data_IF_491911819138
#
_entry.id   IF_491911819138
#
_cell.length_a   1.000
_cell.length_b   1.000
_cell.length_c   1.000
_cell.angle_alpha   90.00
_cell.angle_beta   90.00
_cell.angle_gamma   90.00
#
_symmetry.space_group_name_H-M   'P 1'
#
loop_
_entity.id
_entity.type
_entity.pdbx_description
1 polymer ?
#
# COMPACT_ATOMS: atom_id res chain seq x y z
N UNK A 1 2.05 -25.54 -1.11
CA UNK A 1 2.92 -27.19 -0.94
C UNK A 1 1.69 -28.22 -0.84
N UNK A 2 0.79 -28.26 -1.81
CA UNK A 2 -0.49 -29.05 -1.76
C UNK A 2 -0.90 -29.57 -3.01
N UNK A 3 -1.12 -30.36 -3.22
CA UNK A 3 -1.30 -31.58 -4.97
C UNK A 3 -3.39 -31.17 -4.59
N UNK A 4 -3.79 -30.19 -4.42
CA UNK A 4 -5.12 -29.78 -4.17
C UNK A 4 -5.30 -29.02 -5.91
N UNK A 5 -6.50 -29.02 -6.24
CA UNK A 5 -7.12 -28.95 -7.63
C UNK A 5 -6.75 -27.41 -7.68
N UNK A 6 -6.16 -26.85 -8.91
CA UNK A 6 -5.82 -25.40 -9.30
C UNK A 6 -7.26 -24.19 -8.96
N UNK A 7 -6.48 -23.07 -8.24
CA UNK A 7 -7.78 -22.09 -8.07
C UNK A 7 -8.81 -22.15 -8.54
N UNK A 8 -9.83 -22.66 -7.73
CA UNK A 8 -11.02 -22.51 -8.53
C UNK A 8 -11.78 -21.45 -9.20
N UNK A 9 -11.48 -20.94 -10.16
CA UNK A 9 -11.87 -19.80 -10.88
C UNK A 9 -13.60 -19.22 -10.75
N UNK A 10 -14.49 -20.02 -10.88
CA UNK A 10 -15.42 -19.71 -10.07
C UNK A 10 -15.32 -18.76 -9.08
N UNK A 11 -14.96 -19.41 -7.62
CA UNK A 11 -14.97 -18.80 -6.52
C UNK A 11 -13.90 -17.78 -6.36
N UNK A 12 -12.98 -17.50 -7.21
CA UNK A 12 -12.23 -16.08 -7.64
C UNK A 12 -12.69 -14.85 -7.70
N UNK A 13 -14.20 -15.14 -9.12
CA UNK A 13 -15.06 -14.21 -9.59
C UNK A 13 -16.74 -13.83 -8.54
N UNK A 14 -16.87 -14.53 -8.23
CA UNK A 14 -17.99 -14.74 -7.36
C UNK A 14 -17.72 -13.78 -6.06
N UNK A 15 -16.57 -14.09 -5.75
CA UNK A 15 -16.31 -13.98 -4.38
C UNK A 15 -15.21 -12.75 -4.04
N UNK A 16 -14.24 -12.15 -4.90
CA UNK A 16 -13.71 -11.39 -5.45
C UNK A 16 -14.16 -10.14 -5.81
N UNK A 17 -15.00 -9.79 -6.78
CA UNK A 17 -15.58 -8.92 -7.26
C UNK A 17 -14.81 -8.90 -8.54
N UNK A 18 -13.69 -9.12 -9.05
CA UNK A 18 -13.39 -8.76 -9.89
C UNK A 18 -12.49 -7.37 -10.03
N UNK A 19 -11.04 -8.09 -8.92
CA UNK A 19 -10.30 -6.84 -8.33
C UNK A 19 -9.64 -6.74 -9.66
N UNK A 20 -8.71 -5.20 -9.34
CA UNK A 20 -7.98 -4.83 -10.28
C UNK A 20 -6.65 -5.04 -10.97
N UNK A 21 -6.35 -5.45 -9.49
CA UNK A 21 -4.80 -6.48 -9.62
C UNK A 21 -5.33 -7.64 -8.54
N UNK A 22 -4.47 -8.68 -8.80
CA UNK A 22 -4.06 -9.56 -7.61
C UNK A 22 -2.71 -10.25 -7.29
N UNK A 23 -2.23 -10.04 -6.27
CA UNK A 23 -0.90 -10.90 -5.78
C UNK A 23 -0.86 -12.21 -5.54
N UNK A 24 -0.46 -13.01 -6.37
CA UNK A 24 -0.41 -14.63 -5.69
C UNK A 24 0.90 -14.84 -5.34
N UNK A 25 0.49 -15.78 -4.38
CA UNK A 25 1.71 -16.61 -3.73
C UNK A 25 1.45 -18.32 -4.21
N UNK A 26 3.18 -18.93 -4.04
CA UNK A 26 3.01 -20.58 -4.19
C UNK A 26 2.14 -20.89 -5.86
N UNK A 27 3.02 -19.84 -6.27
CA UNK A 27 2.55 -20.37 -7.96
C UNK A 27 3.96 -20.87 -8.59
N UNK A 28 3.29 -22.22 -9.19
CA UNK A 28 4.18 -23.45 -9.37
C UNK A 28 4.69 -23.43 -10.91
N UNK A 29 5.80 -23.50 -11.31
CA UNK A 29 6.41 -24.30 -13.15
C UNK A 29 5.38 -25.57 -13.20
N UNK A 30 4.13 -25.62 -12.42
CA UNK A 30 3.57 -26.64 -13.37
C UNK A 30 2.28 -26.48 -13.75
N UNK A 31 1.44 -26.48 -14.78
CA UNK A 31 0.28 -26.81 -15.60
C UNK A 31 -1.02 -27.27 -14.93
N UNK A 32 -0.85 -27.72 -13.81
CA UNK A 32 -1.75 -28.31 -12.62
C UNK A 32 -1.77 -28.88 -11.51
N UNK A 33 -2.42 -30.04 -10.78
CA UNK A 33 -2.03 -30.57 -10.02
C UNK A 33 -1.45 -31.82 -10.03
N UNK A 34 -0.86 -32.12 -11.10
CA UNK A 34 0.30 -33.33 -11.05
C UNK A 34 0.96 -32.78 -11.64
N UNK A 35 2.54 -33.52 -11.23
CA UNK A 35 4.09 -32.74 -11.44
C UNK A 35 4.32 -33.36 -13.14
N UNK A 36 3.86 -32.87 -14.01
CA UNK A 36 4.05 -33.55 -15.60
C UNK A 36 5.19 -33.38 -15.99
N UNK A 37 6.36 -32.90 -15.19
CA UNK A 37 7.64 -32.52 -15.62
C UNK A 37 8.08 -30.67 -15.59
N UNK A 38 8.69 -30.27 -16.13
CA UNK A 38 8.86 -28.92 -16.39
C UNK A 38 7.87 -28.07 -17.11
N UNK A 39 7.05 -27.37 -16.42
CA UNK A 39 6.17 -25.97 -17.22
C UNK A 39 7.15 -24.93 -16.65
N UNK A 40 6.44 -23.78 -17.10
CA UNK A 40 6.62 -22.60 -16.89
C UNK A 40 5.61 -21.90 -15.98
N UNK A 41 5.78 -21.03 -15.09
CA UNK A 41 5.17 -20.49 -14.20
C UNK A 41 4.01 -19.68 -15.08
N UNK A 42 4.49 -18.87 -15.84
CA UNK A 42 3.98 -18.13 -17.12
C UNK A 42 2.47 -19.33 -17.98
N UNK A 43 2.73 -20.70 -18.25
CA UNK A 43 1.91 -21.19 -18.68
C UNK A 43 1.24 -21.49 -17.19
N UNK A 44 1.09 -21.88 -16.34
CA UNK A 44 0.42 -21.74 -15.31
C UNK A 44 -0.43 -20.59 -14.86
N UNK A 45 -0.17 -19.10 -14.62
CA UNK A 45 -0.16 -18.16 -14.75
C UNK A 45 -1.73 -18.06 -15.91
N UNK A 46 -1.05 -18.15 -17.23
CA UNK A 46 -1.76 -18.34 -18.41
C UNK A 46 -2.84 -19.27 -18.30
N UNK A 47 -2.86 -20.03 -17.45
CA UNK A 47 -4.02 -21.61 -17.52
C UNK A 47 -5.25 -20.74 -16.50
N UNK A 48 -4.62 -20.22 -15.91
CA UNK A 48 -5.42 -19.39 -14.43
C UNK A 48 -6.02 -18.09 -15.23
N UNK A 49 -5.58 -17.44 -15.72
CA UNK A 49 -6.14 -15.94 -16.49
C UNK A 49 -7.09 -16.48 -17.54
N UNK A 50 -6.91 -17.60 -18.40
CA UNK A 50 -7.81 -18.08 -19.61
C UNK A 50 -9.47 -18.68 -19.12
N UNK A 51 -8.75 -19.49 -17.79
CA UNK A 51 -10.09 -20.47 -16.50
C UNK A 51 -10.94 -18.94 -15.76
N UNK A 52 -10.32 -18.10 -15.38
CA UNK A 52 -10.87 -16.53 -15.32
C UNK A 52 -11.71 -15.72 -16.12
N UNK A 53 -11.52 -15.85 -17.40
CA UNK A 53 -12.25 -15.37 -18.58
C UNK A 53 -13.05 -16.25 -18.85
N UNK A 54 -12.97 -17.51 -18.65
CA UNK A 54 -13.69 -18.66 -19.37
C UNK A 54 -14.72 -18.37 -18.08
N UNK A 55 -14.68 -18.35 -16.61
CA UNK A 55 -15.73 -17.94 -16.04
C UNK A 55 -16.80 -17.15 -16.17
N UNK A 56 -16.30 -16.23 -16.92
CA UNK A 56 -17.03 -14.11 -17.04
C UNK A 56 -16.26 -13.65 -16.16
N UNK A 57 -15.06 -13.56 -16.07
CA UNK A 57 -13.90 -12.76 -14.96
C UNK A 57 -13.95 -11.47 -16.47
N UNK A 58 -12.74 -11.13 -15.24
CA UNK A 58 -11.51 -10.50 -16.73
C UNK A 58 -10.67 -11.01 -17.16
N UNK A 59 -10.37 -10.30 -18.44
CA UNK A 59 -9.39 -11.04 -18.81
C UNK A 59 -8.05 -10.06 -18.19
N UNK A 60 -7.56 -10.90 -17.27
CA UNK A 60 -6.26 -10.58 -17.15
C UNK A 60 -4.72 -10.23 -17.41
N UNK A 61 -3.98 -9.67 -17.43
CA UNK A 61 -2.51 -10.00 -17.65
C UNK A 61 -1.77 -10.39 -16.86
N UNK A 62 -0.40 -10.71 -16.54
CA UNK A 62 0.34 -11.29 -15.42
C UNK A 62 1.39 -10.91 -15.59
N UNK A 63 1.96 -10.67 -14.33
CA UNK A 63 3.78 -10.73 -14.05
C UNK A 63 4.13 -11.80 -13.46
N UNK A 64 4.70 -12.64 -14.08
CA UNK A 64 5.85 -13.63 -13.65
C UNK A 64 7.00 -12.96 -13.12
N UNK A 65 7.27 -13.59 -11.44
CA UNK A 65 8.33 -12.89 -10.91
C UNK A 65 9.94 -12.94 -11.55
N UNK A 66 10.24 -12.30 -12.46
CA UNK A 66 11.27 -12.96 -13.56
C UNK A 66 12.37 -12.90 -13.10
N UNK A 67 13.03 -12.61 -11.72
CA UNK A 67 13.90 -12.67 -10.98
C UNK A 67 14.11 -14.10 -10.40
N UNK A 68 13.17 -14.55 -10.65
CA UNK A 68 13.63 -16.50 -10.17
C UNK A 68 13.23 -17.25 -11.48
N UNK A 69 14.58 -17.80 -11.73
CA UNK A 69 14.91 -18.59 -12.83
C UNK A 69 13.54 -20.09 -12.41
N UNK A 70 13.09 -20.67 -13.49
CA UNK A 70 12.08 -22.08 -13.51
C UNK A 70 12.88 -23.30 -12.62
N UNK A 71 12.62 -23.91 -11.59
CA UNK A 71 13.09 -24.96 -11.04
C UNK A 71 14.46 -24.62 -10.13
N UNK A 72 14.33 -23.03 -9.93
CA UNK A 72 15.52 -22.50 -8.94
C UNK A 72 14.85 -22.34 -7.44
N UNK A 73 14.13 -21.75 -7.61
CA UNK A 73 13.37 -21.23 -5.71
C UNK A 73 12.19 -22.29 -5.60
N UNK A 74 12.87 -23.10 -4.84
CA UNK A 74 11.18 -23.58 -3.95
C UNK A 74 11.51 -25.58 -3.77
N UNK A 75 11.47 -25.93 -2.26
CA UNK A 75 11.97 -27.27 -2.06
C UNK A 75 11.77 -28.14 -2.25
N UNK A 76 10.66 -28.61 -3.56
CA UNK A 76 10.68 -29.71 -4.53
C UNK A 76 10.91 -29.82 -5.79
N UNK A 77 11.39 -31.04 -6.46
CA UNK A 77 11.80 -30.79 -7.84
C UNK A 77 10.42 -30.63 -8.65
N UNK A 78 10.32 -29.47 -9.41
CA UNK A 78 9.24 -29.14 -10.28
C UNK A 78 8.50 -28.01 -9.55
N UNK A 79 8.47 -27.88 -7.90
CA UNK A 79 7.85 -27.04 -7.29
C UNK A 79 8.50 -25.69 -7.28
N UNK A 80 9.06 -24.94 -8.02
CA UNK A 80 9.29 -23.53 -7.95
C UNK A 80 8.03 -22.82 -7.55
N UNK A 81 8.18 -21.65 -6.68
CA UNK A 81 7.47 -21.00 -6.03
C UNK A 81 7.47 -19.79 -5.99
N UNK A 82 6.84 -19.22 -6.55
CA UNK A 82 6.85 -17.87 -6.91
C UNK A 82 5.55 -17.09 -6.72
N UNK A 83 6.58 -16.08 -6.32
CA UNK A 83 4.94 -14.22 -6.11
C UNK A 83 4.78 -14.08 -7.56
N UNK A 84 3.72 -13.96 -7.68
CA UNK A 84 3.21 -13.14 -9.32
C UNK A 84 2.27 -12.09 -9.03
N UNK A 85 1.84 -11.27 -10.40
CA UNK A 85 0.58 -10.41 -10.06
C UNK A 85 -0.46 -10.67 -11.49
N UNK A 86 -1.44 -10.85 -11.03
CA UNK A 86 -2.42 -10.40 -12.25
C UNK A 86 -2.98 -8.98 -12.54
N UNK A 87 -3.22 -8.73 -13.34
CA UNK A 87 -3.91 -6.97 -13.45
C UNK A 87 -4.99 -7.25 -14.50
N UNK A 88 -5.68 -6.32 -14.13
CA UNK A 88 -6.81 -5.85 -15.10
C UNK A 88 -6.25 -4.63 -16.42
N UNK A 89 -5.97 -4.88 -17.44
CA UNK A 89 -5.26 -3.91 -18.44
C UNK A 89 -6.55 -2.99 -19.26
N UNK A 90 -7.62 -3.46 -18.63
CA UNK A 90 -8.98 -2.36 -18.97
C UNK A 90 -9.18 -1.21 -17.75
N UNK A 91 -8.36 -1.45 -16.77
CA UNK A 91 -8.43 -0.87 -15.37
C UNK A 91 -6.98 0.08 -14.78
N UNK A 92 -6.02 -0.78 -15.32
CA UNK A 92 -5.02 -0.43 -14.59
C UNK A 92 -3.55 -0.64 -15.48
N UNK A 93 -2.74 0.81 -16.03
CA UNK A 93 -1.35 0.42 -16.63
C UNK A 93 -0.61 0.14 -15.85
N UNK A 94 0.36 -1.02 -16.25
CA UNK A 94 1.46 -1.35 -15.62
C UNK A 94 2.69 -0.04 -15.89
N UNK A 95 3.12 0.35 -14.70
CA UNK A 95 4.22 1.40 -14.78
C UNK A 95 5.90 0.88 -15.94
N UNK A 96 5.70 1.61 -17.14
CA UNK A 96 7.15 0.42 -17.59
C UNK A 96 8.12 1.16 -17.18
N UNK A 97 8.97 -0.50 -16.69
CA UNK A 97 10.14 -0.48 -15.65
C UNK A 97 10.13 -0.50 -14.10
N UNK A 98 8.93 -0.75 -13.50
CA UNK A 98 8.56 -0.48 -12.69
C UNK A 98 8.87 -1.86 -11.80
N UNK A 99 9.16 -3.18 -12.60
CA UNK A 99 9.06 -4.12 -12.15
C UNK A 99 10.70 -4.68 -11.46
N UNK A 100 10.41 -5.01 -10.45
CA UNK A 100 11.62 -5.28 -9.60
C UNK A 100 11.68 -6.29 -8.26
N UNK A 101 12.35 -6.46 -7.78
CA UNK A 101 12.62 -7.45 -6.34
C UNK A 101 13.45 -6.75 -5.34
N UNK A 102 12.61 -7.19 -3.85
CA UNK A 102 13.40 -6.86 -2.89
C UNK A 102 14.64 -8.10 -2.44
N UNK A 103 15.94 -7.22 -2.38
CA UNK A 103 17.28 -8.55 -1.59
C UNK A 103 17.73 -8.69 -3.25
N UNK A 104 17.67 -10.48 -2.08
CA UNK A 104 18.28 -11.29 -3.57
C UNK A 104 18.57 -12.73 -2.91
N UNK A 105 19.28 -13.73 -3.72
CA UNK A 105 19.73 -14.66 -3.32
C UNK A 105 20.72 -15.22 -3.00
N UNK A 106 21.65 -14.41 -3.03
CA UNK A 106 22.74 -14.93 -1.99
C UNK A 106 23.16 -14.61 -0.71
N UNK A 107 24.22 -15.67 -0.52
CA UNK A 107 24.42 -15.95 1.25
C UNK A 107 24.83 -14.72 1.39
N UNK A 108 23.53 -14.75 3.03
CA UNK A 108 23.62 -13.31 3.40
C UNK A 108 22.74 -12.31 3.19
N UNK A 109 21.86 -12.46 2.54
CA UNK A 109 20.99 -11.47 1.74
C UNK A 109 19.56 -12.16 2.55
N UNK A 110 18.79 -11.39 2.80
CA UNK A 110 17.62 -11.57 4.06
C UNK A 110 16.54 -12.33 2.78
N UNK A 111 16.65 -12.50 1.70
CA UNK A 111 15.69 -13.72 1.06
C UNK A 111 16.55 -14.77 0.64
N UNK A 112 18.11 -15.05 1.15
CA UNK A 112 18.98 -16.30 0.29
C UNK A 112 17.67 -17.43 0.79
N UNK A 113 17.44 -18.43 -0.57
CA UNK A 113 17.07 -19.70 -0.24
C UNK A 113 15.74 -19.08 0.48
N UNK A 114 14.87 -18.23 0.27
CA UNK A 114 13.41 -17.69 0.29
C UNK A 114 12.90 -17.53 -0.98
N UNK A 115 11.57 -17.52 -0.71
CA UNK A 115 11.15 -16.77 -2.18
C UNK A 115 11.35 -15.18 -2.46
N UNK A 116 11.39 -14.49 -3.56
CA UNK A 116 11.99 -13.30 -3.70
C UNK A 116 10.72 -12.70 -3.90
N UNK A 117 10.56 -11.38 -3.19
CA UNK A 117 9.47 -10.13 -3.35
C UNK A 117 9.19 -10.19 -4.61
N UNK A 118 7.90 -9.67 -5.53
CA UNK A 118 7.53 -8.91 -6.71
C UNK A 118 7.21 -7.72 -6.29
N UNK A 119 7.55 -6.59 -7.09
CA UNK A 119 7.29 -5.30 -6.98
C UNK A 119 7.07 -4.48 -8.73
N UNK A 120 5.65 -4.42 -8.09
CA UNK A 120 4.91 -3.72 -9.58
C UNK A 120 4.73 -2.07 -8.95
N UNK A 121 4.80 -0.93 -9.95
CA UNK A 121 4.01 0.08 -9.79
C UNK A 121 2.89 0.13 -11.14
N UNK A 122 1.51 0.56 -10.86
CA UNK A 122 0.86 0.28 -11.64
C UNK A 122 0.11 1.39 -11.32
N UNK A 123 -0.49 2.31 -12.78
CA UNK A 123 -1.11 3.55 -12.61
C UNK A 123 -2.74 3.21 -12.47
N UNK A 124 -3.51 4.12 -11.41
CA UNK A 124 -4.75 4.25 -11.27
C UNK A 124 -5.38 5.66 -11.86
N UNK A 125 -5.96 5.67 -12.80
CA UNK A 125 -6.55 6.97 -13.14
C UNK A 125 -5.64 8.25 -12.88
N UNK A 126 -4.55 7.83 -13.49
CA UNK A 126 -3.59 8.63 -13.41
C UNK A 126 -2.25 8.78 -11.91
N UNK A 127 -3.03 7.63 -11.03
CA UNK A 127 -2.30 7.57 -9.82
C UNK A 127 -1.06 6.60 -9.67
N UNK A 128 -0.42 6.70 -9.35
CA UNK A 128 0.83 5.51 -9.19
C UNK A 128 0.48 4.69 -7.62
N UNK A 129 0.41 3.20 -8.22
CA UNK A 129 0.20 2.88 -6.81
C UNK A 129 1.42 1.74 -7.05
N UNK A 130 2.52 1.74 -5.67
CA UNK A 130 3.24 0.51 -5.17
C UNK A 130 3.16 -0.68 -5.27
N UNK A 131 3.27 -2.14 -5.64
CA UNK A 131 2.83 -2.93 -4.59
C UNK A 131 3.61 -4.22 -4.62
N UNK A 132 4.19 -4.57 -3.82
CA UNK A 132 4.64 -5.36 -3.01
C UNK A 132 4.10 -6.48 -2.81
N UNK A 133 4.37 -7.75 -3.69
CA UNK A 133 3.93 -8.81 -3.47
C UNK A 133 5.43 -10.01 -2.78
N UNK A 134 4.80 -10.23 -1.88
CA UNK A 134 5.61 -11.20 -0.29
C UNK A 134 4.99 -12.55 -0.17
N UNK A 135 5.98 -13.34 -0.33
CA UNK A 135 6.00 -14.76 0.46
C UNK A 135 7.20 -15.08 1.47
N UNK A 136 6.82 -15.00 2.84
CA UNK A 136 8.24 -14.88 3.90
C UNK A 136 8.51 -16.36 3.97
N UNK A 137 9.98 -16.81 4.33
CA UNK A 137 10.03 -18.06 5.10
C UNK A 137 9.04 -18.84 5.85
N UNK A 138 8.37 -19.93 5.33
CA UNK A 138 7.98 -20.59 6.13
C UNK A 138 8.57 -21.20 7.21
N UNK A 139 8.00 -21.48 8.24
CA UNK A 139 8.84 -22.59 9.71
C UNK A 139 8.54 -23.62 9.10
N UNK A 140 9.70 -24.57 9.24
CA UNK A 140 9.53 -25.61 9.29
C UNK A 140 9.02 -26.44 10.30
N UNK A 141 7.70 -27.01 10.07
CA UNK A 141 6.88 -27.63 11.15
C UNK A 141 5.44 -26.67 10.98
N UNK A 142 4.63 -27.07 10.59
CA UNK A 142 3.29 -26.00 10.84
C UNK A 142 2.72 -26.46 11.91
N UNK A 143 3.35 -27.13 13.05
CA UNK A 143 2.81 -28.02 14.26
C UNK A 143 1.51 -26.36 14.92
N UNK A 144 0.61 -26.49 15.15
CA UNK A 144 -0.13 -25.80 16.40
C UNK A 144 0.57 -25.66 17.22
N UNK A 145 0.05 -24.13 18.31
CA UNK A 145 0.53 -23.75 19.19
C UNK A 145 0.01 -24.09 20.03
N UNK A 146 -1.16 -25.03 19.89
CA UNK A 146 -1.95 -25.79 20.85
C UNK A 146 -1.87 -27.19 20.41
N UNK A 147 -0.98 -28.09 19.97
CA UNK A 147 -0.79 -29.15 19.55
C UNK A 147 -0.13 -30.21 20.55
N UNK A 148 -0.44 -31.22 20.40
CA UNK A 148 -0.16 -32.15 21.32
C UNK A 148 1.42 -32.36 21.83
N UNK A 149 2.03 -32.09 21.00
CA UNK A 149 3.82 -31.89 21.53
C UNK A 149 4.22 -30.34 20.89
N UNK A 150 4.62 -29.50 22.27
CA UNK A 150 5.46 -28.03 21.97
C UNK A 150 6.68 -28.25 21.74
N UNK A 151 7.15 -27.67 20.62
CA UNK A 151 8.33 -27.40 21.04
C UNK A 151 8.26 -25.59 21.78
N UNK A 152 9.39 -25.56 22.46
CA UNK A 152 9.17 -24.63 23.23
C UNK A 152 9.32 -23.35 22.85
N UNK A 153 9.32 -22.10 23.23
CA UNK A 153 10.01 -21.39 22.40
C UNK A 153 11.40 -20.85 21.99
N UNK A 154 12.45 -21.80 22.69
CA UNK A 154 13.39 -21.56 22.38
C UNK A 154 14.46 -22.75 21.16
N UNK A 155 13.17 -23.48 20.59
CA UNK A 155 12.86 -23.97 19.91
C UNK A 155 12.28 -23.63 18.57
N UNK A 156 11.58 -22.71 18.63
CA UNK A 156 10.48 -21.73 17.79
C UNK A 156 11.55 -20.44 17.37
N UNK A 157 12.54 -20.11 18.27
CA UNK A 157 13.70 -18.68 17.60
C UNK A 157 14.77 -19.46 17.52
N UNK A 158 14.91 -20.88 17.20
CA UNK A 158 16.60 -21.71 17.47
C UNK A 158 16.95 -20.54 15.75
N UNK A 159 18.31 -19.78 15.72
CA UNK A 159 18.28 -18.85 14.32
C UNK A 159 18.81 -20.26 13.15
N UNK A 160 19.04 -21.33 13.79
CA UNK A 160 19.53 -22.26 12.73
C UNK A 160 18.50 -22.97 12.14
N UNK A 161 17.06 -23.09 12.46
CA UNK A 161 16.31 -23.05 11.51
C UNK A 161 15.78 -22.47 10.48
N UNK A 162 15.15 -23.09 9.65
CA UNK A 162 14.69 -22.60 8.12
C UNK A 162 13.50 -21.46 8.09
N UNK A 163 13.60 -20.34 8.12
CA UNK A 163 12.17 -19.70 8.53
C UNK A 163 11.80 -19.54 10.10
N UNK A 164 13.05 -19.67 10.57
CA UNK A 164 13.33 -18.70 11.89
C UNK A 164 12.55 -16.82 11.87
N UNK A 165 12.43 -16.64 13.34
CA UNK A 165 11.75 -15.79 13.39
C UNK A 165 12.65 -13.85 12.97
N UNK A 166 14.20 -14.47 12.93
CA UNK A 166 14.94 -13.77 12.78
C UNK A 166 15.32 -13.42 11.40
N UNK A 167 14.78 -15.01 10.82
CA UNK A 167 14.90 -14.60 9.23
C UNK A 167 13.88 -13.72 8.38
N UNK A 168 12.44 -14.00 9.12
CA UNK A 168 11.35 -13.50 8.90
C UNK A 168 11.68 -11.71 9.74
N UNK A 169 11.90 -11.10 10.25
CA UNK A 169 12.47 -10.00 10.80
C UNK A 169 13.33 -9.69 9.95
N UNK A 170 14.21 -10.26 9.46
CA UNK A 170 15.37 -9.65 8.13
C UNK A 170 14.50 -9.34 6.66
N UNK A 171 13.67 -10.07 6.45
CA UNK A 171 12.72 -9.97 5.65
C UNK A 171 11.96 -9.00 5.62
N UNK A 172 11.62 -9.02 6.66
CA UNK A 172 10.82 -7.46 7.57
C UNK A 172 11.27 -6.42 7.01
N UNK A 173 12.44 -6.19 7.40
CA UNK A 173 13.56 -4.79 7.53
C UNK A 173 13.66 -4.94 6.04
N UNK A 174 13.89 -5.61 5.00
CA UNK A 174 14.57 -5.41 3.44
C UNK A 174 13.43 -4.53 3.43
N UNK A 175 12.13 -5.29 3.30
CA UNK A 175 11.08 -4.36 2.85
C UNK A 175 10.38 -3.27 3.63
N UNK A 176 10.70 -3.02 4.72
CA UNK A 176 10.93 -1.71 4.99
C UNK A 176 11.42 -0.57 4.78
N UNK A 177 12.74 -1.38 4.35
CA UNK A 177 13.77 -0.64 3.92
C UNK A 177 13.64 0.03 2.80
N UNK A 178 12.71 -0.54 1.89
CA UNK A 178 12.64 -0.50 0.15
C UNK A 178 11.58 0.46 0.50
N UNK A 179 10.63 0.16 0.97
CA UNK A 179 9.17 1.16 1.33
C UNK A 179 9.78 2.49 2.21
N UNK A 180 10.14 2.85 3.15
CA UNK A 180 11.15 3.30 3.63
C UNK A 180 11.90 4.83 2.56
N UNK A 181 12.50 4.22 1.56
CA UNK A 181 13.41 4.84 0.24
C UNK A 181 12.33 5.39 -0.12
N UNK A 182 11.20 5.03 -0.41
CA UNK A 182 10.26 5.24 -1.47
C UNK A 182 9.63 6.76 -1.06
N UNK A 183 9.17 6.45 0.58
CA UNK A 183 8.36 7.23 1.51
C UNK A 183 9.70 8.23 1.71
N UNK A 184 10.79 7.97 1.27
CA UNK A 184 11.88 9.69 1.83
C UNK A 184 11.41 10.51 0.66
N UNK A 185 11.69 9.68 -0.11
CA UNK A 185 11.54 10.69 -1.48
C UNK A 185 10.33 11.14 -2.06
N UNK A 186 8.86 10.45 -1.71
CA UNK A 186 7.67 10.79 -2.19
C UNK A 186 7.15 9.94 -0.80
N UNK A 187 6.30 11.15 0.05
CA UNK A 187 5.88 11.06 1.39
C UNK A 187 4.58 10.60 1.32
N UNK A 188 3.95 10.97 -0.19
CA UNK A 188 2.52 10.79 -0.01
C UNK A 188 2.22 9.42 -0.88
N UNK A 189 3.47 8.46 -1.53
CA UNK A 189 3.24 7.64 -2.20
C UNK A 189 2.13 6.74 -2.20
N UNK A 190 1.30 6.25 -2.79
CA UNK A 190 0.45 5.05 -2.60
C UNK A 190 1.62 3.39 -2.79
N UNK A 191 1.57 3.14 -1.17
CA UNK A 191 2.41 1.53 -1.22
C UNK A 191 1.22 0.88 -0.66
N UNK A 192 1.09 -0.51 -1.35
CA UNK A 192 0.63 -1.83 -0.70
C UNK A 192 1.66 -2.56 -0.58
N UNK A 193 1.97 -3.01 0.66
CA UNK A 193 2.37 -4.44 0.88
C UNK A 193 1.67 -5.40 1.22
N UNK A 194 1.43 -6.55 0.55
CA UNK A 194 0.60 -8.01 0.38
C UNK A 194 1.75 -9.29 0.55
N UNK A 195 0.50 -9.68 1.33
CA UNK A 195 1.10 -11.50 0.55
C UNK A 195 1.20 -11.92 2.39
N UNK A 196 1.47 -13.20 1.89
CA UNK A 196 2.24 -14.22 2.75
C UNK A 196 3.18 -13.79 3.89
N UNK A 197 3.26 -13.31 5.30
CA UNK A 197 4.15 -13.11 6.00
C UNK A 197 4.76 -13.86 7.01
N UNK A 198 3.88 -15.11 7.14
CA UNK A 198 3.62 -16.46 7.97
C UNK A 198 3.99 -16.16 9.23
N UNK A 199 3.36 -14.83 9.61
CA UNK A 199 3.46 -14.15 10.74
C UNK A 199 2.64 -15.33 11.85
N UNK A 200 3.09 -15.31 13.55
CA UNK A 200 1.90 -15.83 14.32
C UNK A 200 1.86 -14.89 15.50
N UNK A 201 0.87 -14.61 16.10
CA UNK A 201 0.22 -13.55 16.46
C UNK A 201 1.34 -12.98 18.04
N UNK A 202 1.93 -13.83 18.46
CA UNK A 202 3.00 -13.86 19.64
C UNK A 202 4.21 -13.53 19.02
N UNK A 203 4.53 -13.78 17.83
CA UNK A 203 5.45 -13.56 17.48
C UNK A 203 5.95 -12.87 15.97
N UNK A 204 5.63 -11.98 15.84
CA UNK A 204 5.26 -11.14 14.71
C UNK A 204 6.38 -10.31 14.17
N UNK A 205 6.50 -10.52 13.03
CA UNK A 205 7.69 -9.49 12.21
C UNK A 205 7.07 -8.40 11.72
N UNK A 206 5.61 -8.38 11.52
CA UNK A 206 5.04 -7.21 11.30
C UNK A 206 5.09 -5.69 11.40
N UNK A 207 5.32 -5.85 13.17
CA UNK A 207 5.95 -4.70 13.96
C UNK A 207 7.14 -3.60 13.03
N UNK A 208 8.03 -4.38 12.37
CA UNK A 208 8.82 -3.39 11.72
C UNK A 208 7.78 -2.95 10.26
N UNK A 209 7.51 -3.05 9.56
CA UNK A 209 6.66 -3.03 8.76
C UNK A 209 5.45 -2.06 9.20
N UNK A 210 5.17 -1.97 10.25
CA UNK A 210 3.81 -1.23 11.00
C UNK A 210 4.41 0.05 11.52
N UNK A 211 5.30 0.60 11.54
CA UNK A 211 6.05 1.64 11.65
C UNK A 211 6.42 2.48 10.77
N UNK A 212 6.00 2.01 9.52
CA UNK A 212 5.93 3.07 8.17
C UNK A 212 4.28 2.66 7.33
N UNK A 213 3.65 1.91 7.70
CA UNK A 213 2.39 1.40 7.19
C UNK A 213 1.76 0.85 7.90
N UNK A 214 0.40 1.12 7.92
CA UNK A 214 -1.22 0.46 8.62
C UNK A 214 -1.47 -0.97 8.12
N UNK A 215 -1.42 -1.77 9.03
CA UNK A 215 -2.03 -3.31 8.25
C UNK A 215 -3.36 -2.71 8.57
N UNK A 216 -4.06 -3.30 7.63
CA UNK A 216 -5.57 -3.35 7.25
C UNK A 216 -6.36 -4.41 7.95
N UNK A 217 -5.36 -5.85 8.22
CA UNK A 217 -5.95 -6.78 8.80
C UNK A 217 -6.46 -6.08 10.56
N UNK A 218 -5.96 -5.45 10.76
CA UNK A 218 -6.11 -4.71 12.03
C UNK A 218 -7.22 -4.22 12.33
N UNK A 219 -7.86 -3.70 11.18
CA UNK A 219 -9.54 -2.81 10.99
C UNK A 219 -10.26 -3.74 11.27
N UNK A 220 -10.29 -5.42 11.23
CA UNK A 220 -11.32 -6.33 11.50
C UNK A 220 -11.17 -6.97 13.19
N UNK A 221 -12.37 -6.77 13.66
CA UNK A 221 -12.60 -7.67 14.71
C UNK A 221 -11.41 -8.61 15.36
N UNK A 222 -10.75 -9.11 16.16
CA UNK A 222 -9.66 -10.22 16.93
C UNK A 222 -9.96 -11.33 16.35
N UNK A 223 -11.39 -11.47 16.52
CA UNK A 223 -12.07 -13.26 15.97
C UNK A 223 -12.29 -13.21 14.62
N UNK A 224 -11.87 -12.44 13.62
CA UNK A 224 -12.40 -12.64 12.22
C UNK A 224 -10.96 -12.17 11.18
N UNK A 225 -9.78 -11.59 12.13
CA UNK A 225 -8.52 -11.61 11.37
C UNK A 225 -7.95 -12.90 10.83
N UNK A 226 -8.11 -14.37 10.85
CA UNK A 226 -7.58 -15.48 10.52
C UNK A 226 -7.69 -15.73 8.94
N UNK A 227 -6.52 -15.73 8.37
CA UNK A 227 -6.30 -16.02 6.96
C UNK A 227 -5.81 -17.59 6.78
N UNK A 228 -5.67 -18.29 7.31
CA UNK A 228 -4.99 -20.04 7.26
C UNK A 228 -6.17 -20.63 8.25
N UNK A 229 -5.52 -22.10 7.71
CA UNK A 229 -6.60 -23.32 9.14
C UNK A 229 -5.37 -23.84 8.70
N UNK A 230 -4.67 -24.73 9.66
CA UNK A 230 -4.01 -25.93 10.01
C UNK A 230 -4.39 -26.90 11.05
N UNK A 231 -4.89 -27.99 10.89
CA UNK A 231 -4.97 -29.01 11.99
C UNK A 231 -6.04 -28.53 13.10
N UNK A 232 -6.87 -27.87 12.60
CA UNK A 232 -7.96 -26.96 13.52
C UNK A 232 -7.24 -25.88 14.44
N UNK A 233 -6.09 -25.38 13.54
CA UNK A 233 -5.67 -23.86 14.06
C UNK A 233 -5.63 -22.54 13.10
N UNK A 234 -6.57 -21.91 13.45
CA UNK A 234 -6.64 -20.29 12.53
C UNK A 234 -5.43 -19.53 13.36
N UNK A 235 -5.17 -19.04 11.87
CA UNK A 235 -3.90 -18.24 11.93
C UNK A 235 -4.06 -16.82 10.98
N UNK A 236 -3.62 -15.46 11.32
CA UNK A 236 -3.52 -14.64 10.32
C UNK A 236 -1.91 -14.78 9.90
N UNK A 237 -2.40 -14.96 8.20
CA UNK A 237 -0.50 -15.41 7.94
C UNK A 237 -0.81 -14.44 6.69
N UNK A 238 -1.30 -14.09 6.07
CA UNK A 238 -1.66 -13.49 4.73
C UNK A 238 -2.15 -11.51 5.58
N UNK A 239 -1.54 -10.82 5.08
CA UNK A 239 -1.90 -9.30 5.07
C UNK A 239 -1.91 -8.52 4.00
N UNK A 240 -2.51 -7.41 4.19
CA UNK A 240 -2.55 -5.97 3.36
C UNK A 240 -1.95 -4.70 4.22
N UNK A 241 -0.41 -4.67 4.41
CA UNK A 241 -0.56 -3.45 4.76
C UNK A 241 -0.25 -2.05 3.65
N UNK A 242 -0.63 -0.79 4.33
CA UNK A 242 -1.01 0.69 3.13
C UNK A 242 0.13 1.25 3.65
N UNK A 243 0.26 2.51 2.72
CA UNK A 243 1.12 3.96 3.22
C UNK A 243 -0.11 4.50 3.72
N UNK A 244 0.23 5.75 4.79
CA UNK A 244 -0.59 6.68 5.10
C UNK A 244 -1.72 7.56 4.02
N UNK A 245 -0.90 7.34 2.78
CA UNK A 245 -1.90 8.12 1.32
C UNK A 245 -3.08 7.22 1.11
N UNK A 246 -2.70 5.72 1.58
CA UNK A 246 -4.11 4.79 1.26
C UNK A 246 -5.24 4.41 2.48
N UNK A 247 -4.56 4.76 3.94
CA UNK A 247 -5.43 4.18 4.72
C UNK A 247 -6.91 4.82 5.13
N UNK A 248 -7.19 6.10 5.00
CA UNK A 248 -8.15 6.50 5.53
C UNK A 248 -9.57 6.36 4.66
N UNK A 249 -9.05 5.65 3.11
CA UNK A 249 -10.47 5.67 2.54
C UNK A 249 -10.18 3.99 2.13
N UNK A 250 -9.49 3.53 2.74
CA UNK A 250 -9.38 1.93 2.38
C UNK A 250 -10.85 1.07 3.01
N UNK A 251 -11.25 -0.04 2.08
CA UNK A 251 -11.85 -0.65 2.75
C UNK A 251 -10.98 -2.15 2.87
N UNK A 252 -11.38 -3.02 3.73
CA UNK A 252 -10.74 -3.95 3.92
C UNK A 252 -11.82 -5.07 4.01
N UNK A 253 -11.77 -6.71 4.09
CA UNK A 253 -12.04 -7.59 4.66
C UNK A 253 -10.97 -8.87 4.06
N UNK A 254 -11.28 -9.95 4.62
CA UNK A 254 -10.95 -11.17 4.53
C UNK A 254 -12.20 -12.31 3.89
N UNK A 255 -12.19 -12.61 2.83
CA UNK A 255 -13.30 -13.51 1.73
C UNK A 255 -13.71 -14.53 2.46
N UNK A 256 -13.39 -15.59 3.66
CA UNK A 256 -13.65 -16.74 4.64
C UNK A 256 -14.10 -17.90 3.64
N UNK A 257 -14.10 -17.82 2.47
CA UNK A 257 -14.55 -19.09 1.72
C UNK A 257 -13.69 -20.38 1.69
N UNK A 258 -12.33 -20.12 1.92
CA UNK A 258 -11.43 -21.27 2.59
C UNK A 258 -11.31 -21.60 3.93
N UNK A 259 -11.21 -20.96 4.71
CA UNK A 259 -11.01 -21.41 6.80
C UNK A 259 -12.30 -21.50 6.87
N UNK A 260 -13.73 -20.95 7.21
CA UNK A 260 -14.74 -21.63 7.98
C UNK A 260 -15.24 -22.77 7.81
N UNK A 261 -14.69 -23.83 6.57
CA UNK A 261 -15.17 -25.05 6.45
C UNK A 261 -14.14 -26.51 7.10
N UNK A 262 -14.25 -27.01 7.44
CA UNK A 262 -13.83 -27.99 7.96
C UNK A 262 -13.24 -28.83 6.67
N UNK A 263 -11.62 -29.34 6.69
CA UNK A 263 -10.90 -29.47 5.57
C UNK A 263 -11.85 -30.47 4.50
N UNK A 264 -12.26 -30.53 3.25
CA UNK A 264 -13.08 -30.73 2.95
C UNK A 264 -12.29 -30.60 1.08
N UNK A 265 -12.46 -32.07 0.43
CA UNK A 265 -12.05 -31.56 -0.63
C UNK A 265 -12.43 -30.44 -1.74
N UNK A 266 -13.40 -29.70 -1.58
CA UNK A 266 -14.18 -28.89 -2.17
C UNK A 266 -13.49 -27.53 -2.08
N UNK A 267 -11.83 -27.62 -1.58
CA UNK A 267 -11.68 -26.60 -0.79
C UNK A 267 -10.61 -26.02 -1.60
N UNK A 268 -10.45 -24.50 -2.31
CA UNK A 268 -9.80 -24.31 -3.52
C UNK A 268 -7.92 -24.24 -3.07
N UNK A 269 -7.96 -23.55 -1.81
CA UNK A 269 -6.59 -23.29 -0.90
C UNK A 269 -6.70 -23.58 0.25
N UNK A 270 -5.64 -23.30 1.04
CA UNK A 270 -5.62 -23.29 2.70
C UNK A 270 -5.35 -21.96 3.48
N UNK A 271 -5.62 -20.84 2.14
CA UNK A 271 -5.36 -19.89 2.65
C UNK A 271 -6.37 -18.98 2.26
N UNK A 272 -7.19 -18.18 3.27
CA UNK A 272 -8.16 -16.76 2.71
C UNK A 272 -7.59 -16.26 1.63
N UNK A 273 -8.11 -15.37 0.34
CA UNK A 273 -8.19 -14.15 0.07
C UNK A 273 -8.49 -13.14 0.87
N UNK A 274 -7.35 -12.39 0.51
CA UNK A 274 -7.79 -10.70 1.25
C UNK A 274 -8.08 -9.76 -0.16
N UNK A 275 -9.09 -9.25 -0.01
CA UNK A 275 -9.51 -8.00 -0.18
C UNK A 275 -8.84 -6.34 -0.21
N UNK A 276 -8.87 -5.73 -0.29
CA UNK A 276 -8.86 -4.14 -0.10
C UNK A 276 -9.29 -3.22 -1.39
N UNK A 277 -10.12 -2.34 -1.03
CA UNK A 277 -10.30 -0.94 -2.24
C UNK A 277 -10.12 -0.24 -1.71
N UNK A 278 -9.83 1.11 -2.41
CA UNK A 278 -8.79 2.24 -2.60
C UNK A 278 -10.09 3.07 -3.44
N UNK A 279 -10.19 4.33 -2.44
CA UNK A 279 -10.15 5.94 -3.39
C UNK A 279 -9.54 6.15 -4.44
N UNK A 280 -8.51 5.73 -5.95
CA UNK A 280 -8.17 6.42 -6.24
C UNK A 280 -8.48 7.71 -7.25
N UNK A 281 -9.05 8.51 -7.58
CA UNK A 281 -10.20 9.33 -8.01
C UNK A 281 -8.86 10.54 -8.90
N UNK A 282 -9.32 10.79 -10.31
CA UNK A 282 -8.56 11.67 -10.78
C UNK A 282 -8.57 13.13 -10.49
N UNK A 283 -7.43 13.84 -9.73
CA UNK A 283 -7.42 15.10 -9.76
C UNK A 283 -8.13 15.88 -10.95
N UNK A 284 -8.48 17.20 -10.85
CA UNK A 284 -8.78 18.18 -11.31
C UNK A 284 -8.23 19.26 -11.37
N UNK A 285 -8.51 19.97 -12.47
CA UNK A 285 -7.56 22.19 -12.43
C UNK A 285 -8.84 22.58 -12.15
N UNK A 286 -9.30 23.48 -11.15
CA UNK A 286 -9.96 24.76 -10.69
C UNK A 286 -9.18 26.15 -10.91
N UNK A 287 -9.39 27.53 -11.83
CA UNK A 287 -9.13 28.46 -11.48
C UNK A 287 -10.42 29.26 -11.92
N UNK A 288 -10.60 30.09 -10.75
CA UNK A 288 -11.63 31.24 -10.68
C UNK A 288 -11.46 32.79 -11.68
N UNK A 289 -10.05 33.02 -11.34
CA UNK A 289 -9.56 34.40 -12.45
C UNK A 289 -10.24 35.34 -11.95
N UNK A 290 -10.92 36.52 -11.84
CA UNK A 290 -10.76 37.64 -11.55
C UNK A 290 -12.64 37.87 -10.56
N UNK A 291 -12.89 38.48 -9.60
CA UNK A 291 -14.08 38.45 -8.32
C UNK A 291 -14.18 37.91 -7.37
N UNK A 292 -14.82 37.39 -7.15
CA UNK A 292 -14.96 36.42 -5.58
C UNK A 292 -15.72 35.25 -6.45
N UNK A 293 -14.85 34.36 -6.32
CA UNK A 293 -14.79 32.82 -6.57
C UNK A 293 -15.40 31.98 -5.76
N UNK A 294 -15.97 30.24 -5.95
CA UNK A 294 -16.38 29.56 -5.18
C UNK A 294 -16.19 28.17 -5.59
N UNK A 295 -14.58 28.09 -5.08
CA UNK A 295 -13.95 26.94 -5.85
C UNK A 295 -14.40 25.38 -5.24
N UNK A 296 -14.54 24.33 -5.39
CA UNK A 296 -14.60 23.21 -4.79
C UNK A 296 -13.82 22.19 -5.41
N UNK A 297 -13.16 21.41 -5.15
CA UNK A 297 -12.21 20.01 -5.72
C UNK A 297 -13.22 19.04 -5.45
N UNK A 298 -12.67 17.52 -5.66
CA UNK A 298 -13.28 16.08 -5.62
C UNK A 298 -12.18 15.29 -4.63
N UNK A 299 -12.80 14.08 -5.01
CA UNK A 299 -11.63 13.42 -4.88
C UNK A 299 -10.92 13.45 -5.85
N UNK A 300 -9.25 12.77 -5.05
CA UNK A 300 -8.27 12.92 -6.07
C UNK A 300 -7.43 14.22 -5.77
N UNK A 301 -6.58 14.39 -6.37
CA UNK A 301 -5.16 15.49 -5.86
C UNK A 301 -5.45 16.63 -7.42
N UNK A 302 -6.01 17.92 -6.56
CA UNK A 302 -7.00 18.89 -6.98
C UNK A 302 -5.43 20.05 -7.62
N UNK A 303 -5.65 20.81 -8.36
CA UNK A 303 -4.88 21.87 -8.27
C UNK A 303 -6.17 23.16 -8.54
N UNK A 304 -6.17 24.04 -7.52
CA UNK A 304 -7.04 24.81 -7.27
C UNK A 304 -6.56 26.35 -7.33
N UNK A 305 -7.42 27.22 -8.17
CA UNK A 305 -6.30 28.53 -7.98
C UNK A 305 -7.52 29.86 -8.20
N UNK A 306 -8.02 30.55 -6.98
CA UNK A 306 -8.16 31.19 -6.81
C UNK A 306 -8.27 32.69 -7.90
N UNK A 307 -7.04 33.47 -8.12
CA UNK A 307 -6.49 34.62 -8.72
C UNK A 307 -6.94 35.76 -8.30
N UNK A 308 -7.86 36.71 -8.67
CA UNK A 308 -7.88 37.91 -8.26
C UNK A 308 -9.15 37.93 -7.23
N UNK A 309 -8.98 38.43 -5.95
CA UNK A 309 -10.11 39.06 -5.44
C UNK A 309 -10.75 38.35 -4.13
N UNK A 310 -11.73 38.06 -3.81
CA UNK A 310 -11.88 37.14 -2.52
C UNK A 310 -12.50 36.01 -2.18
N UNK A 311 -11.85 35.13 -2.45
CA UNK A 311 -12.29 34.15 -3.02
C UNK A 311 -12.46 32.72 -1.67
N UNK A 312 -13.05 31.49 -2.11
CA UNK A 312 -13.33 30.30 -0.91
C UNK A 312 -13.00 29.13 -1.99
N UNK A 313 -11.73 28.59 -1.68
CA UNK A 313 -11.33 27.37 -1.76
C UNK A 313 -11.72 25.86 -1.40
N UNK A 314 -12.01 25.23 -1.40
CA UNK A 314 -12.10 24.19 -1.15
C UNK A 314 -11.17 22.31 -1.88
N UNK A 315 -10.65 21.96 -0.96
CA UNK A 315 -9.47 20.86 -2.02
C UNK A 315 -10.79 19.72 -1.90
N UNK A 316 -10.52 19.21 -0.50
CA UNK A 316 -11.74 18.32 -1.30
C UNK A 316 -11.27 16.95 -0.72
N UNK A 317 -10.91 15.78 -0.88
CA UNK A 317 -9.63 14.45 -0.58
C UNK A 317 -9.23 14.08 -1.51
N UNK A 318 -8.02 14.14 -0.93
CA UNK A 318 -6.62 13.81 -1.99
C UNK A 318 -5.43 15.09 -1.11
N UNK A 319 -4.55 15.01 -2.13
CA UNK A 319 -3.21 15.56 -1.74
C UNK A 319 -3.53 17.25 -2.69
N UNK A 320 -4.02 18.21 -1.95
CA UNK A 320 -4.22 19.14 -3.13
C UNK A 320 -3.62 20.42 -3.27
N UNK A 321 -3.35 20.95 -4.15
CA UNK A 321 -2.51 22.57 -4.21
C UNK A 321 -3.18 23.11 -4.33
N UNK A 322 -3.54 24.13 -3.73
CA UNK A 322 -4.68 25.51 -2.89
C UNK A 322 -3.31 26.76 -3.11
N UNK A 323 -4.24 27.48 -4.29
CA UNK A 323 -3.39 29.11 -4.15
C UNK A 323 -4.61 29.79 -4.31
N UNK A 324 -5.01 30.64 -3.10
CA UNK A 324 -5.51 31.50 -3.18
C UNK A 324 -5.28 32.81 -4.14
N UNK A 325 -4.52 33.04 -4.14
CA UNK A 325 -4.32 34.27 -5.50
C UNK A 325 -3.92 35.51 -5.03
N UNK A 326 -4.79 36.55 -5.22
CA UNK A 326 -4.76 38.00 -4.54
C UNK A 326 -5.73 38.45 -3.54
N UNK A 327 -5.48 38.72 -2.38
CA UNK A 327 -6.29 39.10 -1.74
C UNK A 327 -6.75 38.22 -0.51
N UNK A 328 -7.78 38.21 0.45
CA UNK A 328 -7.81 38.08 1.61
C UNK A 328 -8.69 36.81 1.33
N UNK A 329 -8.37 35.61 1.21
CA UNK A 329 -9.23 34.12 0.71
C UNK A 329 -9.65 33.17 1.93
N UNK A 330 -10.32 32.23 1.64
CA UNK A 330 -10.73 31.16 2.77
C UNK A 330 -10.55 29.86 1.98
N UNK A 331 -9.28 29.38 2.51
CA UNK A 331 -9.13 28.07 2.27
C UNK A 331 -8.98 27.04 3.00
N UNK A 332 -9.50 26.25 2.17
CA UNK A 332 -9.82 24.58 3.14
C UNK A 332 -9.29 23.49 2.53
N UNK A 333 -8.32 22.66 3.05
CA UNK A 333 -7.67 21.76 2.25
C UNK A 333 -8.55 20.25 1.87
N UNK A 334 -8.97 19.91 3.43
CA UNK A 334 -9.81 19.27 3.65
C UNK A 334 -9.13 17.58 4.23
N UNK A 335 -8.99 16.66 3.56
CA UNK A 335 -8.18 15.43 3.72
C UNK A 335 -7.26 14.65 3.49
N UNK A 336 -6.01 14.48 3.65
CA UNK A 336 -4.93 13.96 3.17
C UNK A 336 -3.44 15.50 3.27
N UNK A 337 -2.96 15.13 2.42
CA UNK A 337 -1.52 16.20 2.76
C UNK A 337 -2.27 17.14 1.72
N UNK A 338 -2.41 18.62 2.00
CA UNK A 338 -2.78 19.67 1.04
C UNK A 338 -1.33 20.90 1.33
N UNK A 339 -1.08 21.30 -0.25
CA UNK A 339 -0.23 22.50 0.12
C UNK A 339 -1.14 24.00 0.06
N UNK A 340 -0.99 24.71 0.47
CA UNK A 340 -1.07 25.61 0.40
C UNK A 340 -0.45 26.63 -0.14
N UNK A 341 -0.31 27.44 -1.12
CA UNK A 341 0.54 28.65 -1.67
C UNK A 341 0.48 29.59 -1.43
N UNK A 342 2.00 30.33 -0.64
CA UNK A 342 2.10 31.54 -0.58
C UNK A 342 2.67 31.86 -1.65
N UNK A 343 2.27 33.15 -1.78
CA UNK A 343 2.61 34.19 -3.12
C UNK A 343 3.04 35.71 -2.17
N UNK A 344 3.96 36.20 -3.12
CA UNK A 344 4.51 37.77 -2.53
C UNK A 344 3.06 38.41 -2.57
N UNK A 345 2.06 38.15 -3.27
CA UNK A 345 0.74 39.13 -4.01
C UNK A 345 -0.09 38.49 -2.84
N UNK A 346 -0.20 37.41 -2.37
CA UNK A 346 -1.14 36.69 -1.57
C UNK A 346 -0.93 38.37 0.15
N UNK A 347 -2.50 38.17 0.37
CA UNK A 347 -2.77 39.14 1.30
C UNK A 347 -3.90 38.24 2.67
N UNK A 348 -3.39 38.40 3.62
CA UNK A 348 -4.59 37.78 4.74
C UNK A 348 -5.64 36.31 4.41
N UNK A 349 -4.55 35.46 3.50
CA UNK A 349 -5.45 34.27 3.59
C UNK A 349 -5.93 33.54 4.86
N UNK A 350 -6.85 32.62 5.12
CA UNK A 350 -7.38 32.29 6.17
C UNK A 350 -7.04 30.43 5.80
N UNK A 351 -6.27 29.77 6.26
CA UNK A 351 -6.47 28.06 5.95
C UNK A 351 -7.12 27.70 7.28
N UNK A 352 -8.09 26.96 7.10
CA UNK A 352 -9.52 26.69 7.86
C UNK A 352 -9.28 25.62 8.90
N UNK A 353 -7.59 24.61 8.05
CA UNK A 353 -7.71 22.80 8.72
C UNK A 353 -6.28 22.60 8.49
N UNK A 354 -5.65 23.65 8.30
CA UNK A 354 -3.82 22.96 8.19
C UNK A 354 -3.69 22.09 9.80
N UNK A 355 -3.25 21.23 9.06
CA UNK A 355 -2.61 20.12 10.72
C UNK A 355 -1.36 19.99 10.45
N UNK A 356 -0.36 20.71 11.24
CA UNK A 356 1.14 20.26 11.03
C UNK A 356 1.07 18.61 11.05
N UNK A 357 2.70 18.75 10.16
CA UNK A 357 2.93 17.44 10.41
C UNK A 357 2.28 16.68 8.86
N UNK A 358 1.19 17.23 8.23
CA UNK A 358 0.91 16.45 7.43
C UNK A 358 0.66 17.81 6.52
N UNK A 359 0.34 19.05 6.67
CA UNK A 359 -0.07 19.92 5.56
C UNK A 359 1.07 20.49 5.42
N UNK A 360 1.14 21.35 3.84
CA UNK A 360 2.74 22.68 4.13
C UNK A 360 2.12 23.90 3.50
N UNK A 361 3.12 24.68 3.57
CA UNK A 361 2.68 25.73 2.99
C UNK A 361 3.52 26.26 1.92
N UNK A 362 3.46 26.08 1.11
CA UNK A 362 4.10 26.23 -0.56
C UNK A 362 4.66 27.83 -1.01
N UNK A 363 5.95 27.69 -1.13
CA UNK A 363 6.70 28.74 -1.36
C UNK A 363 6.85 28.96 -2.81
N UNK A 364 6.18 30.04 -3.34
CA UNK A 364 6.18 30.49 -4.75
C UNK A 364 6.82 31.96 -4.98
N UNK A 365 7.15 31.54 -6.14
CA UNK A 365 7.50 33.14 -6.86
C UNK A 365 9.03 33.27 -5.86
N UNK A 366 9.92 32.75 -5.94
CA UNK A 366 11.38 32.54 -5.21
C UNK A 366 11.28 33.45 -3.72
N UNK A 367 10.09 33.30 -2.80
CA UNK A 367 10.13 32.95 -1.76
C UNK A 367 10.75 31.66 -0.75
N UNK A 368 11.10 32.37 0.21
CA UNK A 368 12.05 31.50 1.36
C UNK A 368 11.49 31.48 2.53
N UNK A 369 11.48 30.28 3.69
CA UNK A 369 11.48 30.61 4.88
C UNK A 369 12.13 31.47 5.14
N UNK A 370 13.32 31.48 5.24
CA UNK A 370 14.29 32.78 5.90
C UNK A 370 13.61 34.14 5.94
N UNK A 371 12.63 34.52 5.07
CA UNK A 371 12.14 36.10 4.37
C UNK A 371 11.33 36.02 5.59
N UNK A 372 10.04 35.06 5.84
CA UNK A 372 9.31 34.81 6.65
C UNK A 372 8.74 34.97 8.42
N UNK A 373 8.17 35.68 8.83
CA UNK A 373 8.14 35.45 10.59
C UNK A 373 6.88 34.47 10.69
N UNK A 374 6.94 33.87 11.48
CA UNK A 374 5.52 33.36 12.29
C UNK A 374 5.34 33.96 13.03
N UNK A 375 4.51 34.21 13.87
CA UNK A 375 3.79 35.12 14.93
C UNK A 375 2.50 34.46 15.08
N UNK A 376 2.15 34.16 16.97
CA UNK A 376 1.14 33.86 17.16
C UNK A 376 0.33 35.02 17.12
N UNK A 377 -1.33 34.49 16.66
CA UNK A 377 -2.36 35.31 17.11
C UNK A 377 -3.77 35.21 17.77
N UNK A 378 -3.75 34.93 19.25
CA UNK A 378 -4.14 34.11 19.98
C UNK A 378 -4.15 32.47 19.84
N UNK A 379 -5.00 31.89 19.22
CA UNK A 379 -5.23 30.33 19.12
C UNK A 379 -4.58 30.09 17.30
N UNK A 380 -4.37 30.88 17.16
CA UNK A 380 -4.06 31.10 15.43
C UNK A 380 -2.83 31.82 15.43
N UNK A 381 -1.69 31.17 14.35
CA UNK A 381 -0.51 31.64 13.53
C UNK A 381 -0.93 31.99 12.28
N UNK A 382 0.28 33.56 12.24
CA UNK A 382 -0.10 34.38 11.24
C UNK A 382 1.49 34.32 10.36
N UNK A 383 1.57 33.85 9.05
CA UNK A 383 2.34 33.86 8.13
C UNK A 383 2.92 35.06 7.70
N UNK A 384 4.25 35.62 8.05
CA UNK A 384 4.14 37.33 7.53
C UNK A 384 5.57 37.69 6.78
N UNK A 385 5.34 38.38 5.53
CA UNK A 385 6.33 38.58 4.91
C UNK A 385 6.83 40.40 5.29
N UNK A 386 7.82 40.48 6.03
CA UNK A 386 7.66 41.96 6.70
C UNK A 386 6.26 41.96 7.74
N UNK A 387 6.01 42.91 7.52
CA UNK A 387 4.74 43.57 7.81
C UNK A 387 3.19 43.10 7.61
N UNK A 388 3.41 42.26 6.33
CA UNK A 388 2.45 42.05 5.65
C UNK A 388 1.89 40.50 6.15
N UNK A 389 0.85 40.20 6.08
CA UNK A 389 0.41 38.95 6.78
C UNK A 389 -0.08 38.02 5.22
N UNK A 390 0.68 37.02 5.10
CA UNK A 390 -0.05 36.10 3.79
C UNK A 390 -1.04 35.44 4.10
N UNK A 391 -0.62 34.62 5.08
CA UNK A 391 -1.51 33.79 5.75
C UNK A 391 -1.96 33.72 7.48
N UNK A 392 -3.09 33.30 7.34
CA UNK A 392 -3.79 32.84 9.07
C UNK A 392 -3.56 31.38 9.19
N UNK A 393 -3.21 31.00 9.98
CA UNK A 393 -3.56 29.03 10.05
C UNK A 393 -4.23 29.28 11.18
N UNK A 394 -5.69 29.18 11.14
CA UNK A 394 -6.92 29.10 11.83
C UNK A 394 -6.74 27.79 12.93
N UNK A 395 -6.13 28.56 14.41
CA UNK A 395 -6.47 27.05 15.42
C UNK A 395 -5.08 26.47 15.74
N UNK A 396 -3.98 26.72 14.66
CA UNK A 396 -2.80 26.41 14.83
C UNK A 396 -1.69 26.97 15.75
N UNK A 397 -1.25 26.44 17.22
CA UNK A 397 -0.35 27.33 17.26
C UNK A 397 0.62 27.03 16.93
N UNK A 398 1.51 28.92 16.89
CA UNK A 398 2.24 29.16 16.14
C UNK A 398 3.98 28.37 16.54
N UNK A 399 3.77 27.63 18.00
CA UNK A 399 5.02 26.46 18.15
C UNK A 399 5.37 25.57 17.64
N UNK A 400 4.15 25.24 16.81
CA UNK A 400 4.16 23.90 16.23
C UNK A 400 4.88 24.04 14.43
N UNK A 401 4.92 25.46 13.91
CA UNK A 401 5.22 25.37 12.66
C UNK A 401 6.74 25.97 12.90
N UNK A 402 7.24 25.01 12.06
CA UNK A 402 8.90 25.03 12.03
C UNK A 402 9.38 25.32 10.12
N UNK A 403 10.72 25.21 10.03
CA UNK A 403 10.83 25.42 8.50
C UNK A 403 10.51 23.90 7.81
N UNK A 404 10.02 22.46 8.34
CA UNK A 404 9.70 21.32 7.93
C UNK A 404 8.02 21.85 7.53
N UNK A 405 7.49 22.62 7.63
CA UNK A 405 6.45 22.69 7.47
C UNK A 405 6.26 24.06 5.94
N UNK A 406 6.87 24.02 5.13
CA UNK A 406 7.53 25.12 4.53
C UNK A 406 8.70 24.00 3.48
N UNK A 407 7.84 24.31 2.14
CA UNK A 407 7.88 23.58 0.55
C UNK A 407 8.32 24.57 -0.01
N UNK A 408 9.03 24.16 -1.37
CA UNK A 408 9.25 25.22 -2.72
C UNK A 408 8.36 24.52 -3.54
N UNK A 409 7.73 25.06 -4.39
CA UNK A 409 6.83 25.12 -5.51
C UNK A 409 6.99 25.42 -6.62
#
# INVERSE_FOLDING_TARGET
ADDRPAVNPERLRINLSAPDVIGLQEVQDNSGSTNNGITSADVTLQTLVDAIAAAGGPTYQFIDNPFIGNNVSGGQPGANIRTAFLYNPNRVDLVNGSVQTIGGQNPGEAFAGARLPLVATFEFNGQAVTLVNNHFSSKGGSSPLFGATQPSADLQENPQINGSLEARRAQAQAVKDYVDSLLVNTPDANIAVVGDFNEFEFISPLTLLEQSLTNLTNTLPENERYSFIFDGNSQSLDHILVSDNLKDAAAFDIVHVNTEFAETSDRASDHDPLIARFSLDAGITLCGGNGRDNLTGKNGNDILSGGNGRDTLNGGAGNDLIDGGNGPDLLTGGSGRDTFVLTRTARGDTITDFTDTVDFLGLSGGLTFGQLTVTASGNNTRIKLGNETLATLNGVAATLITAADFIAV
#
